data_IF_909885418757
#
_entry.id   IF_909885418757
#
_cell.length_a   1.000
_cell.length_b   1.000
_cell.length_c   1.000
_cell.angle_alpha   90.00
_cell.angle_beta   90.00
_cell.angle_gamma   90.00
#
_symmetry.space_group_name_H-M   'P 1'
#
loop_
_entity.id
_entity.type
_entity.pdbx_description
1 polymer ?
#
# COMPACT_ATOMS: atom_id res chain seq x y z
N UNK A 1 7.75 15.19 33.19
CA UNK A 1 7.04 14.55 32.90
C UNK A 1 7.23 13.79 31.83
N UNK A 2 7.12 12.13 31.82
CA UNK A 2 7.62 11.07 30.87
C UNK A 2 6.44 11.27 29.63
N UNK A 3 6.73 12.11 28.87
CA UNK A 3 6.19 11.82 27.32
C UNK A 3 6.19 10.02 27.12
N UNK A 4 5.22 9.65 27.22
CA UNK A 4 5.07 8.23 27.16
C UNK A 4 4.68 8.09 25.68
N UNK A 5 6.02 8.15 24.63
CA UNK A 5 5.88 7.79 23.74
C UNK A 5 5.85 6.14 23.34
N UNK A 6 3.63 6.19 23.19
CA UNK A 6 3.39 5.22 22.67
C UNK A 6 4.22 5.14 21.23
N UNK A 7 4.70 4.21 20.87
CA UNK A 7 5.50 3.60 19.89
C UNK A 7 4.55 3.50 18.76
N UNK A 8 3.54 3.82 18.64
CA UNK A 8 2.37 3.92 17.15
C UNK A 8 3.14 3.49 16.25
N UNK A 9 2.79 2.10 15.26
CA UNK A 9 3.02 1.18 14.23
C UNK A 9 3.30 2.66 13.62
N UNK A 10 4.38 2.74 12.84
CA UNK A 10 4.71 3.76 11.49
C UNK A 10 3.76 3.36 10.20
N UNK A 11 2.64 2.13 10.73
CA UNK A 11 1.63 1.96 9.74
C UNK A 11 0.35 1.39 10.25
N UNK A 12 -0.60 1.32 9.57
CA UNK A 12 -1.62 0.95 9.98
C UNK A 12 -2.03 -0.09 8.73
N UNK A 13 -2.66 -1.33 9.12
CA UNK A 13 -2.75 -2.29 8.07
C UNK A 13 -4.26 -2.51 8.78
N UNK A 14 -4.94 -2.89 7.60
CA UNK A 14 -6.33 -2.99 7.44
C UNK A 14 -6.08 -4.32 6.44
N UNK A 15 -7.36 -5.46 6.97
CA UNK A 15 -7.33 -6.44 6.37
C UNK A 15 -8.59 -5.60 4.92
N UNK A 16 -8.32 -6.31 3.65
CA UNK A 16 -9.32 -5.48 2.48
C UNK A 16 -10.98 -5.76 3.02
N UNK A 17 -11.17 -7.40 3.48
CA UNK A 17 -12.72 -7.31 3.78
C UNK A 17 -13.15 -6.31 4.98
N UNK A 18 -11.99 -5.98 5.78
CA UNK A 18 -12.37 -4.90 6.88
C UNK A 18 -12.44 -3.52 6.29
N UNK A 19 -11.72 -3.13 5.64
CA UNK A 19 -11.41 -1.62 4.92
C UNK A 19 -12.96 -1.72 4.44
N UNK A 20 -13.19 -2.82 3.46
CA UNK A 20 -14.68 -2.45 2.87
C UNK A 20 -15.86 -2.31 3.86
N UNK A 21 -15.97 -3.33 4.98
CA UNK A 21 -16.98 -3.50 5.73
C UNK A 21 -17.01 -1.91 6.68
N UNK A 22 -16.05 -1.88 7.34
CA UNK A 22 -15.77 -0.55 7.95
C UNK A 22 -14.68 0.68 7.91
N UNK A 23 -14.80 1.43 6.70
CA UNK A 23 -13.73 2.28 5.67
C UNK A 23 -13.49 3.41 7.00
N UNK A 24 -12.35 3.09 6.94
CA UNK A 24 -11.58 4.78 7.37
C UNK A 24 -11.73 5.89 7.28
N UNK A 25 -11.95 6.51 8.20
CA UNK A 25 -12.50 8.13 7.38
C UNK A 25 -12.20 8.25 6.52
N UNK A 26 -12.80 9.22 6.03
CA UNK A 26 -12.66 9.63 4.62
C UNK A 26 -12.56 8.53 3.14
N UNK A 27 -12.66 7.43 3.70
CA UNK A 27 -12.84 6.58 2.74
C UNK A 27 -15.12 6.86 2.55
N UNK A 28 -15.49 6.51 1.56
CA UNK A 28 -16.59 5.70 1.45
C UNK A 28 -16.99 4.63 0.63
N UNK A 29 -17.64 3.54 0.91
CA UNK A 29 -17.38 2.23 -0.06
C UNK A 29 -19.15 2.16 -0.69
N UNK A 30 -18.90 2.18 -1.80
CA UNK A 30 -20.91 1.75 -2.60
C UNK A 30 -20.48 0.31 -2.46
N UNK A 31 -21.78 -0.26 -2.27
CA UNK A 31 -21.73 -2.00 -2.71
C UNK A 31 -22.55 -1.41 -4.00
N UNK A 32 -21.63 -2.51 -5.04
CA UNK A 32 -22.02 -2.60 -6.32
C UNK A 32 -22.78 -4.22 -6.34
N UNK A 33 -24.08 -4.64 -7.51
CA UNK A 33 -24.60 -5.97 -7.75
C UNK A 33 -23.36 -6.78 -7.74
N UNK A 34 -22.23 -6.74 -8.57
CA UNK A 34 -21.03 -7.45 -8.51
C UNK A 34 -19.66 -7.00 -8.40
N UNK A 35 -19.45 -6.29 -6.51
CA UNK A 35 -18.55 -5.92 -5.94
C UNK A 35 -18.78 -4.78 -4.83
N UNK A 36 -17.36 -3.81 -4.73
CA UNK A 36 -17.56 -2.68 -4.28
C UNK A 36 -16.32 -1.66 -5.00
N UNK A 37 -16.89 -0.40 -4.96
CA UNK A 37 -16.03 1.03 -4.93
C UNK A 37 -16.00 1.51 -3.71
N UNK A 38 -14.65 1.58 -3.74
CA UNK A 38 -14.14 2.68 -2.45
C UNK A 38 -13.63 4.00 -3.34
N UNK A 39 -14.14 4.94 -2.46
CA UNK A 39 -14.15 6.43 -2.89
C UNK A 39 -13.12 7.02 -1.78
N UNK A 40 -12.32 7.81 -1.92
CA UNK A 40 -11.02 8.52 -0.70
C UNK A 40 -11.54 10.18 -1.74
N UNK A 41 -12.30 10.79 -0.65
CA UNK A 41 -12.75 11.92 -0.82
C UNK A 41 -12.09 13.29 -0.35
N UNK A 42 -10.84 13.31 0.27
CA UNK A 42 -9.55 14.15 1.47
C UNK A 42 -8.58 13.92 -0.02
N UNK A 43 -8.31 15.27 0.33
CA UNK A 43 -6.32 16.00 -0.56
C UNK A 43 -5.75 15.12 0.33
N UNK A 44 -5.75 15.29 1.20
CA UNK A 44 -4.47 14.62 2.61
C UNK A 44 -4.45 13.27 1.87
N UNK A 45 -4.71 12.96 0.75
CA UNK A 45 -4.37 11.36 1.13
C UNK A 45 -4.36 11.17 -0.41
N UNK A 46 -2.98 9.78 -0.09
CA UNK A 46 -2.79 9.56 -2.20
C UNK A 46 -3.17 7.85 -2.16
N UNK A 47 -3.82 7.41 -2.76
CA UNK A 47 -3.94 6.24 -3.04
C UNK A 47 -3.93 5.20 -4.32
N UNK A 48 -2.75 4.79 -4.01
CA UNK A 48 -1.80 3.38 -4.98
C UNK A 48 -2.05 2.21 -5.41
N UNK A 49 -3.69 2.44 -5.61
CA UNK A 49 -4.66 0.55 -5.54
C UNK A 49 -4.99 0.17 -6.60
N UNK A 50 -4.33 -0.66 -7.45
CA UNK A 50 -5.17 -0.72 -8.35
C UNK A 50 -6.30 -1.73 -8.19
N UNK A 51 -7.29 -1.54 -9.14
CA UNK A 51 -8.52 -2.65 -9.25
C UNK A 51 -8.06 -3.95 -8.89
N UNK A 52 -8.97 -5.03 -8.01
CA UNK A 52 -8.31 -6.17 -7.89
C UNK A 52 -9.93 -7.18 -7.39
N UNK A 53 -9.61 -8.14 -7.37
CA UNK A 53 -10.78 -9.13 -6.83
C UNK A 53 -10.84 -9.73 -5.79
N UNK A 54 -11.90 -9.89 -4.88
CA UNK A 54 -11.07 -10.29 -3.53
C UNK A 54 -12.94 -11.36 -3.13
N UNK A 55 -12.24 -12.66 -3.22
CA UNK A 55 -13.84 -13.40 -2.67
C UNK A 55 -14.65 -13.46 -4.12
N UNK A 56 -14.50 -13.47 -5.12
CA UNK A 56 -15.37 -13.50 -5.79
C UNK A 56 -15.63 -12.10 -6.33
N UNK A 57 -15.33 -10.87 -5.43
CA UNK A 57 -16.45 -9.49 -5.60
C UNK A 57 -14.86 -8.88 -6.48
N UNK A 58 -15.26 -7.66 -7.61
CA UNK A 58 -14.44 -6.92 -8.04
C UNK A 58 -14.43 -5.59 -6.79
N UNK A 59 -13.34 -5.22 -6.34
CA UNK A 59 -13.09 -4.13 -5.96
C UNK A 59 -12.49 -3.07 -6.37
N UNK A 60 -13.09 -1.77 -6.64
CA UNK A 60 -12.48 -0.62 -7.77
C UNK A 60 -12.30 0.60 -6.79
N UNK A 61 -10.91 1.13 -6.84
CA UNK A 61 -10.54 1.86 -6.32
C UNK A 61 -10.68 3.32 -7.09
N UNK A 62 -11.88 4.23 -7.00
CA UNK A 62 -12.02 5.54 -7.46
C UNK A 62 -11.23 6.18 -7.41
N UNK A 63 -10.71 6.97 -8.13
CA UNK A 63 -9.38 8.42 -8.10
C UNK A 63 -8.32 7.96 -7.60
N UNK A 64 -8.54 6.84 -7.50
CA UNK A 64 -6.82 6.08 -7.07
C UNK A 64 -6.06 6.39 -8.83
N UNK A 65 -4.86 6.50 -8.31
CA UNK A 65 -3.67 6.68 -9.45
C UNK A 65 -2.87 5.14 -9.71
N UNK A 66 -3.17 4.07 -8.82
CA UNK A 66 -2.63 2.82 -9.28
C UNK A 66 -1.29 2.80 -8.90
N UNK A 67 -0.41 1.63 -8.95
CA UNK A 67 0.61 1.62 -8.77
C UNK A 67 2.06 2.11 -9.66
N UNK A 68 1.24 2.26 -10.84
CA UNK A 68 1.94 2.86 -12.11
C UNK A 68 1.24 3.63 -12.63
N UNK A 69 2.38 4.94 -12.48
CA UNK A 69 1.72 6.25 -12.72
C UNK A 69 2.85 7.11 -14.17
N UNK A 70 1.96 7.44 -14.67
CA UNK A 70 2.40 8.09 -15.70
C UNK A 70 2.81 9.75 -16.14
N UNK A 71 4.03 10.22 -15.87
CA UNK A 71 4.41 11.28 -16.07
C UNK A 71 4.63 12.24 -16.83
N UNK A 72 4.37 13.13 -17.61
CA UNK A 72 4.68 13.62 -18.99
C UNK A 72 5.18 14.85 -18.99
N UNK A 73 5.74 15.42 -17.54
CA UNK A 73 6.58 16.88 -16.96
C UNK A 73 6.84 17.05 -15.88
N UNK A 74 7.98 17.43 -15.73
CA UNK A 74 8.48 18.08 -14.76
C UNK A 74 7.52 18.42 -13.36
N UNK A 75 6.57 19.48 -13.73
CA UNK A 75 5.79 19.84 -13.11
C UNK A 75 4.99 18.50 -11.97
N UNK A 76 4.45 17.59 -12.80
CA UNK A 76 3.73 16.57 -12.31
C UNK A 76 4.42 15.39 -11.69
N UNK A 77 5.81 15.50 -11.63
CA UNK A 77 6.58 14.66 -11.22
C UNK A 77 6.90 15.45 -9.97
N UNK A 78 7.38 16.96 -9.91
CA UNK A 78 7.45 17.61 -8.31
C UNK A 78 6.05 17.92 -7.76
N UNK A 79 5.07 17.70 -8.22
CA UNK A 79 3.62 17.20 -7.90
C UNK A 79 3.35 15.74 -6.79
N UNK A 80 3.91 15.50 -8.07
CA UNK A 80 3.67 13.73 -6.96
C UNK A 80 4.61 13.46 -6.29
N UNK A 81 6.11 13.81 -6.38
CA UNK A 81 7.00 14.12 -5.18
C UNK A 81 6.11 14.54 -4.13
N UNK A 82 6.01 15.86 -4.20
CA UNK A 82 5.41 16.18 -3.22
C UNK A 82 4.16 15.93 -2.15
N UNK A 83 3.38 15.42 -2.98
CA UNK A 83 2.14 14.67 -2.56
C UNK A 83 2.99 13.08 -1.61
N UNK A 84 3.63 11.85 -2.18
CA UNK A 84 4.43 11.27 -1.16
C UNK A 84 5.16 11.47 -0.35
N UNK A 85 5.53 12.61 -0.10
CA UNK A 85 6.37 12.93 1.11
C UNK A 85 5.66 14.13 2.29
N UNK A 86 4.42 14.38 2.00
CA UNK A 86 3.42 15.00 2.86
C UNK A 86 1.80 14.30 3.05
N UNK A 87 1.44 13.25 2.33
CA UNK A 87 -0.19 12.59 2.54
C UNK A 87 0.60 11.61 2.99
N UNK A 88 -1.23 11.27 3.68
CA UNK A 88 -0.87 9.55 3.83
C UNK A 88 -0.97 8.74 2.97
N UNK A 89 -0.41 7.89 2.68
CA UNK A 89 -0.21 6.79 1.72
C UNK A 89 -1.06 5.37 1.46
N UNK A 90 -1.95 4.69 0.81
CA UNK A 90 -2.16 4.01 0.54
C UNK A 90 -2.27 2.94 -0.29
N UNK A 91 -1.57 1.68 0.07
CA UNK A 91 -1.15 0.67 -0.33
C UNK A 91 -1.33 -1.31 -0.42
N UNK A 92 -1.52 -1.70 -1.68
CA UNK A 92 -2.40 -2.44 -1.23
C UNK A 92 -1.07 -3.86 -1.24
N UNK A 93 -1.25 -4.64 -0.08
CA UNK A 93 -0.12 -5.78 -0.13
C UNK A 93 -0.97 -6.91 0.08
N UNK A 94 -0.36 -8.45 -0.42
CA UNK A 94 -0.58 -9.43 -0.26
C UNK A 94 -0.07 -10.29 0.57
N UNK A 95 -0.43 -11.13 1.15
CA UNK A 95 0.34 -12.07 1.60
C UNK A 95 0.04 -13.77 1.24
N UNK A 96 1.26 -13.77 0.95
CA UNK A 96 1.46 -14.92 -0.01
C UNK A 96 2.13 -16.37 0.59
N UNK A 97 1.52 -17.43 0.40
CA UNK A 97 2.04 -18.75 1.18
C UNK A 97 2.62 -19.47 0.36
N UNK A 98 4.18 -19.86 0.41
CA UNK A 98 4.95 -20.68 -1.03
C UNK A 98 4.50 -22.14 -0.89
N UNK A 99 3.69 -22.35 -1.99
CA UNK A 99 3.39 -24.09 -1.79
C UNK A 99 4.89 -24.65 -2.42
N UNK A 100 5.07 -24.97 -1.54
CA UNK A 100 6.34 -26.60 -1.53
C UNK A 100 5.36 -27.64 -2.21
N UNK A 101 5.79 -27.15 -3.76
CA UNK A 101 5.18 -28.56 -4.25
C UNK A 101 5.99 -30.14 -4.42
N UNK A 102 5.87 -30.89 -3.55
CA UNK A 102 6.80 -31.77 -3.51
C UNK A 102 6.63 -32.49 -4.77
N UNK A 103 7.16 -32.41 -5.84
CA UNK A 103 7.09 -33.17 -7.03
C UNK A 103 7.97 -32.43 -8.02
N UNK A 104 9.23 -32.85 -8.38
CA UNK A 104 10.33 -32.73 -9.29
C UNK A 104 9.92 -31.92 -10.75
N UNK A 105 10.74 -30.72 -10.89
CA UNK A 105 11.12 -30.14 -12.33
C UNK A 105 10.54 -29.21 -12.43
N UNK A 106 11.18 -27.31 -12.43
CA UNK A 106 10.96 -26.23 -13.32
C UNK A 106 10.00 -25.83 -13.61
N UNK A 107 9.04 -26.06 -12.55
CA UNK A 107 7.60 -24.73 -12.94
C UNK A 107 7.87 -23.79 -12.09
N UNK A 108 7.97 -22.29 -12.57
CA UNK A 108 7.67 -21.82 -11.67
C UNK A 108 7.11 -21.55 -9.92
N UNK A 109 7.77 -20.91 -9.08
CA UNK A 109 6.94 -21.27 -7.90
C UNK A 109 5.88 -20.20 -7.77
N UNK A 110 4.59 -21.20 -8.03
CA UNK A 110 3.28 -20.55 -7.63
C UNK A 110 2.73 -20.32 -6.58
N UNK A 111 3.30 -19.07 -6.05
CA UNK A 111 2.75 -18.24 -4.76
C UNK A 111 1.17 -18.14 -4.69
N UNK A 112 0.26 -18.97 -3.99
CA UNK A 112 -0.91 -18.69 -3.56
C UNK A 112 -1.17 -17.26 -2.42
N UNK A 113 -1.65 -15.90 -3.22
CA UNK A 113 -2.39 -15.05 -2.47
C UNK A 113 -2.95 -16.09 -1.30
N UNK A 114 -2.88 -15.94 -0.13
CA UNK A 114 -3.62 -16.06 0.90
C UNK A 114 -4.94 -14.94 1.25
N UNK A 115 -3.98 -13.82 1.36
CA UNK A 115 -4.89 -12.92 2.41
C UNK A 115 -4.19 -11.00 1.67
N UNK A 116 -5.19 -10.40 1.30
CA UNK A 116 -4.53 -8.89 1.25
C UNK A 116 -5.02 -7.68 2.14
N UNK A 117 -4.01 -6.76 2.20
CA UNK A 117 -4.50 -6.26 3.34
C UNK A 117 -3.91 -4.64 2.63
N UNK A 118 -4.71 -3.43 3.18
CA UNK A 118 -4.29 -2.29 2.82
C UNK A 118 -3.33 -1.67 4.02
N UNK A 119 -2.82 -0.90 3.46
CA UNK A 119 -1.47 -0.37 4.14
C UNK A 119 -1.62 0.38 3.95
N UNK A 120 -1.92 2.03 5.32
CA UNK A 120 -1.80 2.63 5.32
C UNK A 120 -0.09 3.52 5.94
N UNK A 121 0.24 4.19 5.08
CA UNK A 121 1.72 5.02 5.86
C UNK A 121 1.93 6.51 5.73
N UNK A 122 1.91 7.22 6.06
CA UNK A 122 2.38 8.60 6.60
C UNK A 122 3.82 9.08 5.28
N UNK A 123 2.91 9.61 4.38
CA UNK A 123 4.51 9.99 4.10
C UNK A 123 5.63 11.35 4.40
N UNK A 124 5.06 11.77 5.36
CA UNK A 124 5.59 12.76 6.08
C UNK A 124 6.25 12.76 7.50
N UNK A 125 6.17 11.16 7.30
CA UNK A 125 7.18 10.65 9.04
C UNK A 125 8.43 10.40 8.40
N UNK A 126 9.06 10.89 9.57
CA UNK A 126 10.97 10.98 8.85
C UNK A 126 11.53 9.69 8.66
N UNK A 127 11.33 8.46 8.65
CA UNK A 127 11.62 7.44 8.40
C UNK A 127 11.49 6.95 6.72
N UNK A 128 9.35 6.73 6.73
CA UNK A 128 9.03 6.68 6.05
C UNK A 128 9.18 7.78 4.69
N UNK A 129 9.48 9.20 5.36
CA UNK A 129 9.85 9.91 4.04
C UNK A 129 11.45 10.15 3.52
N UNK A 130 12.32 10.04 4.14
CA UNK A 130 13.61 9.51 4.13
C UNK A 130 13.62 8.20 3.17
N UNK A 131 13.21 6.64 3.25
CA UNK A 131 12.85 5.81 2.33
C UNK A 131 12.70 6.30 0.95
N UNK A 132 11.70 7.39 0.92
CA UNK A 132 10.91 7.80 -0.18
C UNK A 132 11.62 8.68 -0.90
N UNK A 133 12.32 9.67 0.14
CA UNK A 133 13.36 10.73 -0.54
C UNK A 133 14.71 9.51 -1.17
N UNK A 134 15.25 9.22 -0.69
CA UNK A 134 15.88 7.96 -1.27
C UNK A 134 15.77 7.43 -2.23
N UNK A 135 14.76 6.71 -2.41
CA UNK A 135 13.92 6.09 -3.48
C UNK A 135 13.91 6.52 -4.97
N UNK A 136 13.55 8.49 -4.42
CA UNK A 136 13.26 9.32 -5.29
C UNK A 136 15.12 9.98 -6.00
N UNK A 137 15.58 10.01 -5.18
CA UNK A 137 16.63 11.34 -5.32
C UNK A 137 18.30 10.24 -5.86
N UNK A 138 17.90 8.59 -6.25
CA UNK A 138 19.14 7.61 -6.65
C UNK A 138 18.73 7.96 -8.34
N UNK A 139 17.80 9.06 -8.52
CA UNK A 139 17.68 9.29 -9.86
C UNK A 139 17.28 10.27 -10.78
N UNK A 140 18.16 11.27 -10.25
CA UNK A 140 18.59 12.51 -11.16
C UNK A 140 18.11 12.29 -12.44
N UNK A 141 16.71 13.39 -12.59
CA UNK A 141 16.44 13.74 -14.02
C UNK A 141 17.07 14.05 -15.04
N UNK A 142 17.39 13.97 -16.59
CA UNK A 142 17.89 14.44 -17.37
C UNK A 142 17.28 14.26 -18.61
N UNK A 143 16.89 12.90 -19.12
CA UNK A 143 15.97 12.47 -20.16
C UNK A 143 14.13 12.04 -20.46
N UNK A 144 13.63 13.09 -21.01
CA UNK A 144 12.50 12.77 -21.65
C UNK A 144 12.47 10.63 -21.76
N UNK A 145 11.55 10.37 -21.40
CA UNK A 145 11.36 8.95 -21.83
C UNK A 145 11.85 7.70 -20.70
N UNK A 146 12.05 8.15 -19.86
CA UNK A 146 12.60 7.00 -18.47
C UNK A 146 11.25 6.38 -18.01
N UNK A 147 11.08 5.34 -17.50
CA UNK A 147 10.22 5.02 -16.26
C UNK A 147 11.20 4.92 -14.89
N UNK A 148 10.41 5.30 -13.73
CA UNK A 148 11.17 5.21 -12.50
C UNK A 148 10.53 3.98 -11.94
N UNK A 149 11.04 3.74 -10.60
CA UNK A 149 10.92 2.80 -9.52
C UNK A 149 11.28 3.06 -8.17
N UNK A 150 10.45 3.35 -7.56
CA UNK A 150 10.18 4.12 -5.95
C UNK A 150 10.19 2.51 -4.84
N UNK A 151 10.97 2.10 -4.89
CA UNK A 151 11.05 1.03 -3.91
C UNK A 151 11.03 1.30 -2.25
N UNK A 152 10.17 1.01 -1.63
CA UNK A 152 10.02 1.24 0.29
C UNK A 152 9.97 -0.09 0.42
N UNK A 153 11.22 -0.02 1.36
CA UNK A 153 11.25 -1.31 2.38
C UNK A 153 10.21 -1.17 3.57
N UNK A 154 9.14 -2.16 3.59
CA UNK A 154 8.10 -2.16 4.62
C UNK A 154 8.50 -3.34 5.52
N UNK A 155 9.61 -3.95 5.42
CA UNK A 155 9.71 -5.80 5.38
C UNK A 155 9.44 -5.75 7.09
N UNK A 156 10.21 -4.94 7.69
CA UNK A 156 10.75 -4.90 9.47
C UNK A 156 9.29 -4.66 10.05
N UNK A 157 8.59 -3.49 9.52
CA UNK A 157 7.27 -3.16 9.90
C UNK A 157 6.19 -4.36 9.75
N UNK A 158 5.98 -4.84 8.70
CA UNK A 158 5.23 -6.24 8.34
C UNK A 158 5.46 -7.32 9.08
N UNK A 159 7.12 -7.52 9.34
CA UNK A 159 7.17 -8.71 10.14
C UNK A 159 6.88 -8.67 11.59
N UNK A 160 6.75 -7.29 12.15
CA UNK A 160 6.38 -6.86 14.05
C UNK A 160 5.40 -7.37 13.84
N UNK A 161 4.48 -6.28 13.09
CA UNK A 161 3.28 -6.63 12.87
C UNK A 161 2.23 -7.67 12.77
N UNK A 162 2.37 -8.37 11.51
CA UNK A 162 2.60 -10.24 11.59
C UNK A 162 2.67 -10.63 13.34
N UNK A 163 3.83 -10.54 13.74
CA UNK A 163 4.00 -11.51 15.04
C UNK A 163 2.95 -10.64 16.00
N UNK A 164 3.07 -9.25 16.17
CA UNK A 164 1.87 -8.95 16.98
C UNK A 164 0.95 -9.84 16.64
N UNK A 165 0.64 -9.74 15.64
CA UNK A 165 -1.31 -10.25 15.25
C UNK A 165 -1.34 -11.85 15.28
N UNK A 166 -0.67 -12.29 15.20
CA UNK A 166 -0.06 -13.70 15.52
C UNK A 166 -0.74 -14.43 17.08
N UNK A 167 0.39 -13.15 17.91
CA UNK A 167 0.38 -13.12 19.53
C UNK A 167 -1.39 -12.92 19.81
N UNK A 168 -2.32 -12.02 19.07
CA UNK A 168 -3.40 -11.62 19.78
C UNK A 168 -4.59 -12.63 18.67
N UNK A 169 -4.41 -13.17 18.13
CA UNK A 169 -5.13 -14.39 17.29
C UNK A 169 -5.61 -15.63 18.08
N UNK A 170 -4.35 -15.84 19.34
CA UNK A 170 -4.50 -17.11 20.31
C UNK A 170 -5.54 -16.70 21.08
N UNK A 171 -6.79 -16.83 21.61
CA UNK A 171 -7.68 -16.87 22.20
C UNK A 171 -8.55 -17.93 22.27
#
# INVERSE_FOLDING_TARGET
MPVNKQSGSRMRVTEVEEFVRNPPPGFSVETLGSGYRVRCNEEKRLVLIDDFQSCGKKIVFHNSLGRKVKMHNLWEYSSMRKSLLSKEIYLLISACEEQSSVSNKKAARELSVVKRYVVCIDGNEPFIKWQLERGMDGTISSVAGESYRVDIDLTEEMESWAAKTSYLMTS
#
